data_IF_424950063111
#
_entry.id   IF_424950063111
#
_cell.length_a   1.000
_cell.length_b   1.000
_cell.length_c   1.000
_cell.angle_alpha   90.00
_cell.angle_beta   90.00
_cell.angle_gamma   90.00
#
_symmetry.space_group_name_H-M   'P 1'
#
loop_
_entity.id
_entity.type
_entity.pdbx_description
1 polymer ?
#
# COMPACT_ATOMS: atom_id res chain seq x y z
N UNK A 1 16.99 -63.56 -33.25
CA UNK A 1 15.83 -64.78 -34.14
C UNK A 1 15.18 -65.38 -33.44
N UNK A 2 13.59 -65.82 -34.23
CA UNK A 2 12.01 -65.05 -33.53
C UNK A 2 11.58 -63.79 -32.64
N UNK A 3 10.54 -63.05 -33.34
CA UNK A 3 9.57 -63.38 -34.49
C UNK A 3 8.91 -62.13 -35.11
N UNK A 4 8.98 -61.70 -36.42
CA UNK A 4 8.43 -60.71 -36.33
C UNK A 4 6.49 -60.87 -36.35
N UNK A 5 5.79 -60.55 -35.80
CA UNK A 5 4.13 -60.87 -36.70
C UNK A 5 3.44 -59.62 -37.54
N UNK A 6 3.21 -59.55 -38.32
CA UNK A 6 2.75 -58.58 -39.08
C UNK A 6 1.37 -59.01 -39.56
N UNK A 7 0.49 -57.88 -39.38
CA UNK A 7 -0.43 -57.65 -40.10
C UNK A 7 -2.09 -58.32 -39.27
N UNK A 8 -2.78 -57.15 -38.39
CA UNK A 8 -4.06 -57.26 -39.32
C UNK A 8 -4.60 -55.77 -39.64
N UNK A 9 -4.79 -55.46 -40.86
CA UNK A 9 -5.51 -54.51 -41.45
C UNK A 9 -6.72 -54.52 -41.50
N UNK A 10 -7.51 -53.87 -41.01
CA UNK A 10 -8.88 -53.42 -41.53
C UNK A 10 -9.74 -51.96 -40.87
N UNK A 11 -9.40 -51.19 -42.10
CA UNK A 11 -10.30 -49.47 -41.87
C UNK A 11 -11.43 -49.97 -41.41
N UNK A 12 -11.61 -48.99 -40.58
CA UNK A 12 -13.01 -47.86 -40.29
C UNK A 12 -13.36 -46.57 -39.64
N UNK A 13 -13.37 -45.87 -40.23
CA UNK A 13 -14.34 -44.59 -40.21
C UNK A 13 -13.39 -43.39 -38.56
N UNK A 14 -12.66 -42.30 -39.52
CA UNK A 14 -12.95 -41.38 -39.06
C UNK A 14 -14.18 -40.93 -38.13
N UNK A 15 -13.62 -40.28 -37.10
CA UNK A 15 -14.77 -40.14 -35.96
C UNK A 15 -14.04 -38.60 -35.33
N UNK A 16 -14.40 -37.46 -36.09
CA UNK A 16 -14.31 -36.05 -36.25
C UNK A 16 -15.23 -35.95 -34.44
N UNK A 17 -14.38 -35.67 -33.19
CA UNK A 17 -14.81 -34.03 -33.18
C UNK A 17 -14.04 -33.83 -31.68
N UNK A 18 -13.33 -32.36 -31.99
CA UNK A 18 -12.77 -31.34 -31.06
C UNK A 18 -12.95 -32.08 -29.55
N UNK A 19 -11.90 -32.04 -28.62
CA UNK A 19 -11.37 -32.02 -27.48
C UNK A 19 -11.73 -30.26 -27.24
N UNK A 20 -12.48 -29.24 -26.86
CA UNK A 20 -12.98 -27.88 -26.56
C UNK A 20 -12.35 -28.28 -25.15
N UNK A 21 -10.69 -28.25 -25.32
CA UNK A 21 -10.09 -27.73 -23.61
C UNK A 21 -10.73 -26.30 -23.52
N UNK A 22 -11.48 -25.89 -22.42
CA UNK A 22 -12.30 -24.65 -21.99
C UNK A 22 -10.81 -24.71 -21.15
N UNK A 23 -10.05 -23.65 -21.38
CA UNK A 23 -8.69 -23.20 -20.55
C UNK A 23 -9.66 -21.76 -20.09
N UNK A 24 -10.02 -22.36 -19.18
CA UNK A 24 -9.91 -21.45 -18.20
C UNK A 24 -8.99 -20.60 -17.20
N UNK A 25 -8.61 -19.67 -18.47
CA UNK A 25 -8.22 -18.51 -17.95
C UNK A 25 -8.17 -18.38 -16.55
N UNK A 26 -7.10 -18.04 -15.04
CA UNK A 26 -7.93 -17.30 -13.77
C UNK A 26 -7.93 -15.85 -14.91
N UNK A 27 -9.06 -15.10 -14.67
CA UNK A 27 -9.20 -13.88 -14.82
C UNK A 27 -8.44 -13.33 -13.33
N UNK A 28 -7.20 -13.11 -13.39
CA UNK A 28 -6.32 -12.29 -12.57
C UNK A 28 -7.37 -11.07 -12.23
N UNK A 29 -8.28 -11.19 -11.07
CA UNK A 29 -8.83 -9.82 -10.49
C UNK A 29 -7.94 -8.45 -10.60
N UNK A 30 -7.74 -7.77 -10.95
CA UNK A 30 -6.77 -6.44 -10.59
C UNK A 30 -7.18 -6.06 -9.10
N UNK A 31 -6.58 -6.80 -8.14
CA UNK A 31 -6.83 -6.19 -6.41
C UNK A 31 -6.61 -4.76 -6.97
N UNK A 32 -8.01 -3.93 -6.45
CA UNK A 32 -7.91 -2.69 -5.88
C UNK A 32 -6.40 -2.78 -4.85
N UNK A 33 -5.47 -1.81 -5.24
CA UNK A 33 -4.87 -2.01 -4.02
C UNK A 33 -5.36 -1.43 -2.96
N UNK A 34 -5.11 -2.72 -1.63
CA UNK A 34 -5.89 -1.89 -0.47
C UNK A 34 -5.47 -1.21 0.11
N UNK A 35 -6.67 0.11 0.03
CA UNK A 35 -6.23 1.34 0.72
C UNK A 35 -6.62 1.38 2.52
N UNK A 36 -7.19 0.70 2.43
CA UNK A 36 -7.64 0.14 4.47
C UNK A 36 -6.22 -0.04 4.92
N UNK A 37 -5.08 -1.41 4.18
CA UNK A 37 -4.18 -1.40 4.71
C UNK A 37 -3.52 -0.05 4.88
N UNK A 38 -3.19 1.04 3.83
CA UNK A 38 -2.71 1.95 3.71
C UNK A 38 -3.10 3.38 5.01
N UNK A 39 -4.34 3.22 5.02
CA UNK A 39 -5.18 4.06 6.04
C UNK A 39 -4.73 3.77 7.44
N UNK A 40 -5.00 1.78 8.13
CA UNK A 40 -4.39 1.77 9.12
C UNK A 40 -2.74 2.52 9.52
N UNK A 41 -1.88 1.57 8.38
CA UNK A 41 -0.12 2.00 8.58
C UNK A 41 -0.40 3.70 9.24
N UNK A 42 -1.41 4.76 8.55
CA UNK A 42 -1.06 6.19 8.94
C UNK A 42 -1.69 6.72 10.24
N UNK A 43 -2.78 5.85 10.29
CA UNK A 43 -3.51 5.60 11.63
C UNK A 43 -2.39 5.45 13.07
N UNK A 44 -2.32 4.29 12.38
CA UNK A 44 -1.17 3.63 13.91
C UNK A 44 -0.13 4.43 13.76
N UNK A 45 0.92 5.10 12.78
CA UNK A 45 1.64 6.35 13.43
C UNK A 45 1.01 7.49 14.22
N UNK A 46 -0.12 7.97 13.79
CA UNK A 46 -0.79 8.95 13.91
C UNK A 46 -0.99 8.93 15.87
N UNK A 47 -1.44 7.76 15.94
CA UNK A 47 -1.65 7.20 17.19
C UNK A 47 -0.27 6.80 18.27
N UNK A 48 0.50 6.19 17.68
CA UNK A 48 1.91 6.19 18.07
C UNK A 48 2.65 7.60 18.25
N UNK A 49 2.38 8.38 17.59
CA UNK A 49 2.47 10.08 17.98
C UNK A 49 2.12 10.62 19.26
N UNK A 50 0.46 10.57 19.12
CA UNK A 50 -0.15 11.36 20.30
C UNK A 50 0.25 10.49 21.23
N UNK A 51 0.67 8.98 21.44
CA UNK A 51 1.09 8.46 22.44
C UNK A 51 2.39 8.83 23.15
N UNK A 52 3.35 9.76 22.74
CA UNK A 52 4.93 9.94 22.44
C UNK A 52 5.45 8.91 22.35
N UNK A 53 5.22 7.70 21.65
CA UNK A 53 5.82 6.75 21.20
C UNK A 53 6.76 7.08 20.17
N UNK A 54 7.62 7.47 19.80
CA UNK A 54 8.41 7.76 18.88
C UNK A 54 9.07 6.71 17.99
N UNK A 55 9.10 5.39 18.65
CA UNK A 55 9.79 4.36 18.28
C UNK A 55 8.66 4.06 17.40
N UNK A 56 7.80 3.24 17.86
CA UNK A 56 6.01 2.73 17.12
C UNK A 56 6.36 4.03 16.09
N UNK A 57 5.97 5.21 16.04
CA UNK A 57 5.71 5.80 14.83
C UNK A 57 6.50 5.64 13.92
N UNK A 58 8.02 5.54 14.36
CA UNK A 58 9.46 5.19 13.20
C UNK A 58 9.20 3.94 12.42
N UNK A 59 8.52 2.52 13.42
CA UNK A 59 8.18 1.51 12.55
C UNK A 59 6.88 1.41 11.00
N UNK A 60 6.63 2.99 11.34
CA UNK A 60 5.71 2.54 9.81
C UNK A 60 6.65 3.32 8.66
N UNK A 61 7.61 3.83 8.94
CA UNK A 61 8.50 4.49 7.91
C UNK A 61 9.04 3.41 6.70
N UNK A 62 8.75 3.44 5.47
CA UNK A 62 9.70 2.96 4.37
C UNK A 62 10.68 2.44 4.48
N UNK A 63 11.77 2.14 4.00
CA UNK A 63 13.08 1.94 3.48
C UNK A 63 13.82 2.98 3.12
N UNK A 64 12.86 3.66 2.99
CA UNK A 64 14.25 5.01 1.93
C UNK A 64 14.24 5.93 3.24
N UNK A 65 12.75 5.98 3.88
CA UNK A 65 13.00 7.06 5.54
C UNK A 65 13.82 6.99 5.99
N UNK A 66 13.70 5.63 6.22
CA UNK A 66 14.97 4.98 7.47
C UNK A 66 16.49 4.82 6.80
N UNK A 67 16.68 5.30 5.63
CA UNK A 67 18.21 5.39 4.99
C UNK A 67 18.21 6.55 4.87
N UNK A 68 17.32 8.01 5.09
CA UNK A 68 17.50 8.91 5.00
C UNK A 68 17.84 9.61 6.82
N UNK A 69 17.00 8.65 7.56
CA UNK A 69 16.61 9.05 8.87
C UNK A 69 17.23 7.76 9.96
N UNK A 70 18.20 7.29 9.83
CA UNK A 70 18.93 6.16 10.34
C UNK A 70 18.36 5.77 11.84
N UNK A 71 18.39 6.92 12.72
CA UNK A 71 17.71 6.72 13.95
C UNK A 71 16.75 7.14 14.31
N UNK A 72 15.72 6.73 15.43
CA UNK A 72 14.52 7.15 15.97
C UNK A 72 14.81 8.88 16.38
N UNK A 73 15.90 9.76 16.53
CA UNK A 73 16.19 10.81 17.40
C UNK A 73 16.31 11.68 16.09
N UNK A 74 16.53 10.80 15.12
CA UNK A 74 17.42 11.55 13.68
C UNK A 74 15.63 12.25 12.88
N UNK A 75 14.85 10.74 12.90
CA UNK A 75 13.70 11.08 12.55
C UNK A 75 12.76 11.79 13.24
N UNK A 76 12.83 11.98 14.74
CA UNK A 76 11.84 12.76 15.47
C UNK A 76 12.01 14.06 15.34
N UNK A 77 13.78 14.59 15.08
CA UNK A 77 14.03 15.93 15.57
C UNK A 77 13.55 16.37 13.70
N UNK A 78 13.13 15.86 12.53
CA UNK A 78 12.67 16.50 11.63
C UNK A 78 11.25 16.63 11.63
N UNK A 79 10.38 15.58 12.24
CA UNK A 79 8.87 15.42 12.49
C UNK A 79 9.09 16.94 13.32
N UNK A 80 9.75 16.81 14.51
CA UNK A 80 9.56 18.07 15.13
C UNK A 80 9.40 19.85 14.35
N UNK A 81 10.68 19.74 13.65
CA UNK A 81 11.08 20.91 13.05
C UNK A 81 9.94 21.15 11.53
N UNK A 82 9.40 20.04 10.97
CA UNK A 82 8.32 20.29 10.01
C UNK A 82 7.35 19.70 9.33
N UNK A 83 7.08 18.87 10.93
CA UNK A 83 5.96 18.13 10.29
C UNK A 83 5.21 18.17 12.43
N UNK A 84 4.99 19.37 12.73
CA UNK A 84 4.63 19.69 14.04
C UNK A 84 3.02 19.01 13.89
N UNK A 85 1.95 19.49 12.73
CA UNK A 85 0.61 19.14 12.65
C UNK A 85 0.73 17.71 12.81
N UNK A 86 1.36 16.92 12.17
CA UNK A 86 1.14 15.28 11.60
C UNK A 86 1.52 14.83 13.64
N UNK A 87 2.34 15.29 14.10
CA UNK A 87 2.90 14.44 15.36
C UNK A 87 2.00 14.66 16.37
N UNK A 88 1.05 16.32 16.35
CA UNK A 88 0.15 16.51 17.62
C UNK A 88 -1.17 17.59 17.09
N UNK A 89 -2.12 16.50 16.25
CA UNK A 89 -2.99 16.64 15.87
C UNK A 89 -3.90 16.68 17.13
N UNK A 90 -5.06 18.07 16.92
CA UNK A 90 -6.09 17.77 17.66
C UNK A 90 -7.46 16.94 17.00
N UNK A 91 -7.47 16.68 15.81
CA UNK A 91 -8.11 15.52 14.73
C UNK A 91 -7.69 15.33 13.84
N UNK A 92 -8.33 14.59 13.13
CA UNK A 92 -7.62 14.43 11.59
C UNK A 92 -8.99 13.61 11.05
N UNK A 93 -8.77 13.31 9.96
CA UNK A 93 -9.89 12.66 8.64
C UNK A 93 -8.76 12.38 7.37
N UNK A 94 -9.11 10.89 6.84
CA UNK A 94 -8.73 10.82 5.95
C UNK A 94 -9.95 11.42 4.77
N UNK A 95 -8.84 11.74 4.00
CA UNK A 95 -9.42 12.42 2.71
C UNK A 95 -9.31 11.13 1.25
N UNK A 96 -9.35 12.03 0.41
CA UNK A 96 -8.64 11.07 -0.91
C UNK A 96 -7.65 10.54 -1.47
N UNK A 97 -7.85 8.89 -1.35
CA UNK A 97 -6.73 8.07 -1.49
C UNK A 97 -6.31 7.81 -3.36
N UNK A 98 -5.52 7.57 -3.70
CA UNK A 98 -5.19 7.74 -5.46
C UNK A 98 -4.24 7.17 -5.52
N UNK A 99 -4.64 5.71 -6.22
CA UNK A 99 -3.70 4.20 -6.57
C UNK A 99 -2.58 5.29 -7.46
N UNK A 100 -1.54 4.10 -6.92
CA UNK A 100 -0.10 4.79 -8.23
C UNK A 100 0.05 3.42 -8.71
N UNK A 101 1.48 3.76 -9.87
CA UNK A 101 1.62 2.52 -10.04
C UNK A 101 2.84 2.12 -9.11
N UNK A 102 2.86 0.35 -9.12
CA UNK A 102 4.30 -0.10 -8.80
C UNK A 102 3.42 -0.40 -6.97
N UNK A 103 2.39 -0.63 -6.57
CA UNK A 103 2.08 -0.78 -4.87
C UNK A 103 2.18 0.32 -4.50
N UNK A 104 1.67 1.80 -5.02
CA UNK A 104 2.01 2.82 -4.38
C UNK A 104 0.21 3.10 -4.30
N UNK A 105 -0.14 4.18 -2.86
CA UNK A 105 -1.32 4.92 -2.94
C UNK A 105 -0.47 6.07 -2.49
N UNK A 106 -1.37 7.49 -2.94
CA UNK A 106 -1.42 8.40 -1.94
C UNK A 106 -2.71 8.57 -1.46
N UNK A 107 -2.22 9.22 -0.12
CA UNK A 107 -3.21 8.74 0.92
C UNK A 107 -3.48 10.73 1.37
N UNK A 108 -4.48 11.47 1.58
CA UNK A 108 -4.96 12.45 1.53
C UNK A 108 -4.82 12.20 3.48
N UNK A 109 -4.15 13.10 4.22
CA UNK A 109 -5.07 13.03 5.53
C UNK A 109 -5.33 14.68 5.98
N UNK A 110 -6.38 15.46 6.20
CA UNK A 110 -6.90 16.52 6.48
C UNK A 110 -6.28 16.84 8.34
N UNK A 111 -5.60 17.75 8.79
CA UNK A 111 -5.42 17.43 10.39
C UNK A 111 -5.70 19.26 10.48
N UNK A 112 -6.24 19.17 11.75
CA UNK A 112 -6.21 20.43 12.37
C UNK A 112 -5.10 20.13 13.63
N UNK A 113 -4.33 21.22 13.66
CA UNK A 113 -3.21 21.09 14.77
C UNK A 113 -4.22 21.82 15.97
N UNK A 114 -3.35 22.09 17.26
CA UNK A 114 -3.66 22.47 18.55
C UNK A 114 -4.07 23.74 18.74
N UNK A 115 -3.58 24.46 18.03
CA UNK A 115 -4.14 26.27 17.63
C UNK A 115 -5.45 26.09 16.79
N UNK A 116 -5.98 25.42 16.39
CA UNK A 116 -7.48 25.17 15.31
C UNK A 116 -7.19 25.45 14.04
N UNK A 117 -5.51 25.40 13.56
CA UNK A 117 -5.61 25.37 12.32
C UNK A 117 -5.78 24.57 11.51
N UNK A 118 -5.98 24.67 10.22
CA UNK A 118 -5.96 23.64 9.19
C UNK A 118 -5.06 23.34 8.69
N UNK A 119 -4.76 21.57 7.96
CA UNK A 119 -3.66 21.53 7.03
C UNK A 119 -4.36 19.98 6.63
N UNK A 120 -3.07 19.80 5.33
CA UNK A 120 -3.78 18.94 4.36
C UNK A 120 -1.98 18.31 4.09
N UNK A 121 -1.94 17.17 4.12
CA UNK A 121 -0.85 16.00 4.75
C UNK A 121 -0.74 15.11 3.24
N UNK A 122 -0.03 15.02 2.29
CA UNK A 122 -0.09 13.96 1.13
C UNK A 122 0.87 13.08 1.55
N UNK A 123 0.34 11.84 2.43
CA UNK A 123 0.96 10.68 2.40
C UNK A 123 1.26 9.52 1.22
N UNK A 124 2.47 9.47 0.59
CA UNK A 124 2.61 8.31 -0.42
C UNK A 124 3.09 7.16 0.20
N UNK A 125 2.21 6.15 0.22
CA UNK A 125 2.38 5.12 0.68
C UNK A 125 2.95 3.83 -0.36
N UNK A 126 3.87 2.79 1.11
CA UNK A 126 4.51 2.16 -0.31
C UNK A 126 3.97 0.76 0.30
N UNK A 127 3.98 -0.59 -0.60
CA UNK A 127 3.38 -1.69 0.13
C UNK A 127 4.79 -2.31 -0.64
N UNK A 128 5.10 -3.02 0.68
CA UNK A 128 6.56 -3.75 0.97
C UNK A 128 6.26 -5.22 -0.01
N UNK A 129 7.23 -6.06 -0.25
CA UNK A 129 7.19 -7.21 -0.50
C UNK A 129 6.56 -8.33 0.40
N UNK A 130 6.55 -8.36 1.65
CA UNK A 130 5.99 -8.72 2.73
C UNK A 130 4.79 -8.83 2.88
N UNK A 131 3.69 -7.92 1.91
CA UNK A 131 2.66 -6.95 2.08
C UNK A 131 2.40 -6.00 2.51
N UNK A 132 3.22 -5.77 3.69
CA UNK A 132 2.62 -4.58 4.84
C UNK A 132 3.25 -2.88 4.57
N UNK A 133 1.99 -2.39 4.21
CA UNK A 133 2.01 -1.13 4.17
C UNK A 133 3.25 -0.08 5.05
N UNK A 134 4.28 0.55 4.40
CA UNK A 134 5.22 1.31 4.64
C UNK A 134 4.88 3.22 4.18
N UNK A 135 4.83 4.26 4.83
CA UNK A 135 5.46 5.58 4.95
C UNK A 135 5.96 5.62 3.86
N UNK A 136 5.96 6.41 2.89
CA UNK A 136 7.71 6.54 2.04
C UNK A 136 7.83 8.20 1.51
N UNK A 137 6.93 8.66 2.17
CA UNK A 137 6.89 10.07 1.99
C UNK A 137 5.56 10.91 2.95
N UNK A 138 5.67 11.99 3.25
CA UNK A 138 4.68 12.94 3.80
C UNK A 138 4.93 14.68 3.06
N UNK A 139 3.93 14.68 2.38
CA UNK A 139 4.21 16.04 2.35
C UNK A 139 2.93 17.14 3.17
N UNK A 140 2.75 18.37 3.61
CA UNK A 140 2.44 19.49 4.36
C UNK A 140 2.11 20.84 3.80
N UNK A 141 0.83 20.87 4.03
CA UNK A 141 0.41 22.09 3.57
C UNK A 141 -0.66 22.92 4.11
N UNK A 142 -0.32 24.13 4.48
CA UNK A 142 -1.36 24.92 5.74
C UNK A 142 -2.93 24.96 4.39
N UNK A 143 -3.46 23.99 5.42
CA UNK A 143 -5.68 24.47 4.52
C UNK A 143 -6.08 25.21 5.17
N UNK A 144 -7.10 25.68 4.40
CA UNK A 144 -8.60 26.38 4.84
C UNK A 144 -9.64 25.00 4.92
N UNK A 145 -9.70 24.54 5.78
CA UNK A 145 -10.69 23.54 6.15
C UNK A 145 -11.75 24.22 6.72
N UNK A 146 -12.92 23.60 6.25
CA UNK A 146 -14.32 24.08 6.47
C UNK A 146 -14.16 23.55 7.71
N UNK A 147 -14.63 24.42 9.21
CA UNK A 147 -15.00 24.57 10.48
C UNK A 147 -16.01 23.57 10.45
N UNK A 148 -16.40 22.44 10.73
CA UNK A 148 -16.98 21.24 11.09
C UNK A 148 -18.51 21.75 12.42
#
# INVERSE_FOLDING_TARGET
MWEVNMDNAASRRMFLMAAACLLATPLSAQETPDMTGAQSAIKGQLEAFLADDAKGAYAYAAPNIKRLFPTVERFMSMVEQGYQPVRRPSSYSFGQSIPMAGDTVLQEVLLVDGDGKGWKAIYRMQRQPDGTWKIAGVSLKAADLPTA
#
